data_IF_940535068365
#
_entry.id   IF_940535068365
#
_cell.length_a   1.000
_cell.length_b   1.000
_cell.length_c   1.000
_cell.angle_alpha   90.00
_cell.angle_beta   90.00
_cell.angle_gamma   90.00
#
_symmetry.space_group_name_H-M   'P 1'
#
loop_
_entity.id
_entity.type
_entity.pdbx_description
1 polymer ?
#
# COMPACT_ATOMS: atom_id res chain seq x y z
N UNK A 1 -14.16 -12.04 -5.20
CA UNK A 1 -13.50 -10.84 -4.15
C UNK A 1 -15.07 -10.05 -5.15
N UNK A 2 -15.18 -8.87 -4.77
CA UNK A 2 -16.28 -7.90 -5.09
C UNK A 2 -15.57 -7.30 -6.15
N UNK A 3 -15.87 -7.17 -7.44
CA UNK A 3 -15.81 -6.47 -8.49
C UNK A 3 -17.04 -5.05 -8.96
N UNK A 4 -16.95 -3.96 -8.76
CA UNK A 4 -17.33 -2.67 -8.92
C UNK A 4 -17.87 -2.98 -10.62
N UNK A 5 -17.16 -3.27 -11.56
CA UNK A 5 -17.94 -3.63 -12.73
C UNK A 5 -17.25 -4.92 -12.98
N UNK A 6 -17.73 -6.05 -13.59
CA UNK A 6 -17.03 -7.47 -14.35
C UNK A 6 -16.25 -7.42 -15.32
N UNK A 7 -16.52 -5.82 -16.31
CA UNK A 7 -16.08 -5.80 -17.40
C UNK A 7 -14.71 -5.27 -17.04
N UNK A 8 -14.18 -4.66 -16.36
CA UNK A 8 -12.76 -4.27 -15.84
C UNK A 8 -11.72 -5.22 -15.89
N UNK A 9 -9.87 -4.88 -16.15
CA UNK A 9 -9.72 -5.54 -16.28
C UNK A 9 -9.02 -6.30 -14.97
N UNK A 10 -8.46 -7.24 -14.42
CA UNK A 10 -8.18 -8.00 -13.23
C UNK A 10 -9.51 -8.93 -12.48
N UNK A 11 -9.24 -8.86 -11.11
CA UNK A 11 -10.30 -8.94 -10.67
C UNK A 11 -10.30 -8.52 -8.58
N UNK A 12 -11.73 -7.75 -8.49
CA UNK A 12 -11.62 -7.37 -6.80
C UNK A 12 -11.39 -6.10 -6.90
N UNK A 13 -11.51 -5.25 -8.55
CA UNK A 13 -11.22 -3.53 -8.37
C UNK A 13 -12.84 -3.09 -7.77
N UNK A 14 -12.35 -2.28 -6.73
CA UNK A 14 -13.89 -1.81 -5.89
C UNK A 14 -13.01 -0.29 -5.63
N UNK A 15 -14.58 0.10 -5.29
CA UNK A 15 -14.12 1.31 -3.41
C UNK A 15 -15.58 1.27 -2.57
N UNK A 16 -14.82 1.77 -1.30
CA UNK A 16 -15.57 2.16 -0.27
C UNK A 16 -15.78 3.53 -0.03
N UNK A 17 -16.90 4.06 0.37
CA UNK A 17 -17.32 4.98 1.53
C UNK A 17 -17.49 4.65 2.36
N UNK A 18 -16.65 5.57 3.06
CA UNK A 18 -17.20 5.83 4.89
C UNK A 18 -17.67 6.80 4.75
N UNK A 19 -18.83 6.79 5.75
CA UNK A 19 -19.50 8.28 6.10
C UNK A 19 -18.72 8.69 7.72
N UNK A 20 -19.06 10.09 7.76
CA UNK A 20 -19.01 10.82 8.72
C UNK A 20 -19.39 9.87 10.28
N UNK A 21 -18.68 10.06 11.61
CA UNK A 21 -19.75 9.66 12.74
C UNK A 21 -20.96 9.44 12.82
N UNK A 22 -22.02 10.65 12.28
CA UNK A 22 -23.29 11.18 12.32
C UNK A 22 -23.91 10.79 10.91
N UNK A 23 -23.52 10.07 9.99
CA UNK A 23 -23.78 9.27 9.10
C UNK A 23 -24.23 10.56 7.96
N UNK A 24 -24.27 12.15 7.79
CA UNK A 24 -24.45 13.15 7.26
C UNK A 24 -23.37 13.39 5.89
N UNK A 25 -22.69 12.86 5.97
CA UNK A 25 -21.52 12.60 4.55
C UNK A 25 -20.95 11.93 4.36
N UNK A 26 -19.93 12.00 2.80
CA UNK A 26 -18.68 10.99 2.75
C UNK A 26 -17.62 10.97 3.23
N UNK A 27 -17.07 10.68 4.24
CA UNK A 27 -16.17 11.56 5.32
C UNK A 27 -14.75 10.74 4.10
N UNK A 28 -14.88 9.74 3.99
CA UNK A 28 -13.76 9.05 2.92
C UNK A 28 -13.97 7.74 1.74
N UNK A 29 -13.45 7.88 0.91
CA UNK A 29 -13.26 7.02 -0.03
C UNK A 29 -12.45 5.92 -0.05
N UNK A 30 -12.45 4.43 0.28
CA UNK A 30 -11.15 3.31 -0.20
C UNK A 30 -11.59 3.18 -1.19
N UNK A 31 -10.32 3.09 -2.11
CA UNK A 31 -9.89 2.65 -3.72
C UNK A 31 -9.01 1.15 -3.51
N UNK A 32 -9.55 -0.35 -4.11
CA UNK A 32 -8.92 -1.34 -4.06
C UNK A 32 -8.90 -1.26 -5.44
N UNK A 33 -7.36 -1.26 -6.10
CA UNK A 33 -7.25 -1.89 -6.72
C UNK A 33 -6.46 -3.53 -7.63
N UNK A 34 -6.95 -4.21 -8.57
CA UNK A 34 -5.91 -5.23 -9.25
C UNK A 34 -4.98 -4.56 -10.15
N UNK A 35 -3.79 -4.54 -9.60
CA UNK A 35 -2.92 -4.36 -10.17
C UNK A 35 -2.12 -5.79 -11.31
N UNK A 36 -3.36 -6.20 -11.43
CA UNK A 36 -2.50 -7.87 -12.37
C UNK A 36 -1.34 -8.33 -11.82
N UNK A 37 -1.03 -9.21 -12.83
CA UNK A 37 -0.27 -10.48 -12.81
C UNK A 37 1.08 -10.29 -13.18
N UNK A 38 1.14 -10.49 -14.56
CA UNK A 38 2.12 -10.24 -15.32
C UNK A 38 1.76 -10.30 -16.77
N UNK A 39 2.60 -9.41 -17.74
CA UNK A 39 2.34 -9.09 -18.99
C UNK A 39 3.51 -8.98 -19.95
N UNK A 40 3.29 -9.36 -21.16
CA UNK A 40 5.08 -9.94 -22.26
C UNK A 40 4.91 -8.77 -22.90
N UNK A 41 4.17 -7.82 -23.11
CA UNK A 41 4.47 -6.83 -24.71
C UNK A 41 6.08 -6.99 -24.69
N UNK A 42 7.00 -6.49 -23.80
CA UNK A 42 8.36 -6.78 -24.03
C UNK A 42 9.31 -7.53 -24.21
N UNK A 43 8.43 -9.01 -24.37
CA UNK A 43 8.72 -10.00 -25.52
C UNK A 43 9.54 -10.82 -23.90
N UNK A 44 9.42 -10.48 -22.55
CA UNK A 44 9.86 -10.98 -21.81
C UNK A 44 8.16 -11.02 -20.67
N UNK A 45 8.48 -12.40 -19.69
CA UNK A 45 7.31 -11.72 -18.40
C UNK A 45 8.11 -10.71 -17.38
N UNK A 46 7.02 -9.52 -17.46
CA UNK A 46 7.00 -8.56 -16.51
C UNK A 46 6.03 -8.16 -15.85
N UNK A 47 6.16 -7.54 -14.68
CA UNK A 47 5.43 -7.22 -14.03
C UNK A 47 3.90 -6.34 -14.66
N UNK A 48 2.59 -6.86 -14.64
CA UNK A 48 1.68 -6.21 -15.29
C UNK A 48 1.29 -4.69 -14.21
N UNK A 49 0.47 -4.20 -14.53
CA UNK A 49 0.06 -2.36 -14.11
C UNK A 49 -1.62 -3.07 -13.87
N UNK A 50 -1.94 -1.63 -13.51
CA UNK A 50 -3.27 -1.09 -13.44
C UNK A 50 -3.62 -0.68 -14.77
N UNK A 51 -4.57 -1.13 -15.76
CA UNK A 51 -5.02 -1.07 -16.82
C UNK A 51 -6.36 0.51 -17.02
N UNK A 52 -6.20 1.13 -18.09
CA UNK A 52 -6.77 2.13 -18.46
C UNK A 52 -8.21 1.70 -18.54
N UNK A 53 -8.89 1.02 -18.94
CA UNK A 53 -10.22 0.78 -18.56
C UNK A 53 -10.66 0.86 -16.44
N UNK A 54 -9.70 0.77 -15.92
CA UNK A 54 -9.93 0.61 -14.39
C UNK A 54 -9.68 2.10 -14.17
N UNK A 55 -8.29 2.79 -14.89
CA UNK A 55 -7.68 4.04 -14.70
C UNK A 55 -9.34 4.76 -14.66
N UNK A 56 -9.68 4.38 -16.01
CA UNK A 56 -11.01 5.31 -16.38
C UNK A 56 -12.43 5.06 -15.39
N UNK A 57 -12.33 4.21 -14.77
CA UNK A 57 -13.68 3.64 -14.17
C UNK A 57 -13.16 4.22 -12.46
N UNK A 58 -12.05 4.39 -12.41
CA UNK A 58 -11.22 5.67 -10.87
C UNK A 58 -11.94 7.23 -11.50
N UNK A 59 -11.43 7.63 -12.75
CA UNK A 59 -11.76 8.85 -12.68
C UNK A 59 -13.24 9.40 -12.67
N UNK A 60 -14.00 8.19 -13.45
CA UNK A 60 -15.51 8.46 -13.68
C UNK A 60 -16.16 8.43 -11.91
N UNK A 61 -15.35 7.68 -11.63
CA UNK A 61 -16.40 7.27 -9.81
C UNK A 61 -16.24 8.18 -9.14
N UNK A 62 -14.70 8.66 -8.81
CA UNK A 62 -13.93 10.11 -8.37
C UNK A 62 -15.10 11.29 -8.64
N UNK A 63 -15.25 11.40 -9.93
CA UNK A 63 -15.86 12.70 -10.13
C UNK A 63 -17.54 12.26 -9.69
N UNK A 64 -18.22 11.23 -10.29
CA UNK A 64 -19.73 11.08 -9.55
C UNK A 64 -19.70 11.28 -7.63
N UNK A 65 -18.49 10.71 -7.22
CA UNK A 65 -18.46 10.62 -5.83
C UNK A 65 -18.21 12.47 -5.23
N UNK A 66 -17.96 13.10 -6.20
CA UNK A 66 -17.23 14.38 -5.96
C UNK A 66 -18.46 15.25 -6.04
N UNK A 67 -19.27 15.14 -6.75
CA UNK A 67 -20.90 15.69 -7.63
C UNK A 67 -21.56 14.96 -6.44
N UNK A 68 -21.59 13.99 -6.04
CA UNK A 68 -22.92 13.57 -4.75
C UNK A 68 -22.33 13.95 -3.17
N UNK A 69 -20.78 14.72 -2.80
CA UNK A 69 -20.68 15.07 -2.05
C UNK A 69 -20.56 16.55 -1.97
N UNK A 70 -20.13 16.98 -3.21
CA UNK A 70 -20.04 18.66 -3.37
C UNK A 70 -18.48 18.81 -3.02
N UNK A 71 -17.99 18.31 -2.90
CA UNK A 71 -16.29 18.32 -2.83
C UNK A 71 -15.70 17.26 -3.14
N UNK A 72 -14.46 17.22 -3.82
CA UNK A 72 -13.58 16.15 -3.15
C UNK A 72 -12.95 15.21 -2.40
N UNK A 73 -14.13 13.86 -2.20
CA UNK A 73 -13.64 12.77 -1.58
C UNK A 73 -12.60 12.18 -0.54
N UNK A 74 -11.88 12.78 0.09
CA UNK A 74 -10.38 11.86 0.61
C UNK A 74 -10.22 10.84 0.42
N UNK A 75 -9.50 10.23 -0.31
CA UNK A 75 -9.26 8.96 -0.70
C UNK A 75 -7.85 8.43 -0.29
N UNK A 76 -7.80 7.38 0.09
CA UNK A 76 -6.47 6.12 -0.02
C UNK A 76 -6.74 4.86 -1.05
N UNK A 77 -5.73 4.77 -1.60
CA UNK A 77 -5.77 3.45 -2.71
C UNK A 77 -4.99 2.07 -1.82
N UNK A 78 -5.45 0.75 -2.41
CA UNK A 78 -4.71 -0.21 -1.92
C UNK A 78 -4.22 -0.94 -3.03
N UNK A 79 -3.17 -1.69 -3.49
CA UNK A 79 -2.90 -2.60 -4.96
C UNK A 79 -1.82 -3.40 -4.36
N UNK A 80 -1.27 -4.21 -5.12
CA UNK A 80 -0.18 -5.42 -4.76
C UNK A 80 0.90 -4.84 -5.15
N UNK A 81 0.81 -4.83 -6.73
CA UNK A 81 2.43 -4.12 -7.26
C UNK A 81 2.39 -2.32 -6.88
N UNK A 82 3.48 -1.53 -7.16
CA UNK A 82 4.28 -0.81 -6.92
C UNK A 82 3.90 0.12 -8.44
N UNK A 83 3.16 1.40 -8.20
CA UNK A 83 3.79 1.87 -9.57
C UNK A 83 4.91 2.77 -9.56
N UNK A 84 5.27 2.90 -10.76
CA UNK A 84 6.75 3.34 -11.04
C UNK A 84 7.49 4.27 -10.71
N UNK A 85 6.34 5.12 -10.23
CA UNK A 85 6.78 6.53 -9.42
C UNK A 85 7.46 6.26 -7.97
N UNK A 86 7.26 4.60 -7.48
CA UNK A 86 8.09 4.62 -6.10
C UNK A 86 9.67 4.47 -5.96
N UNK A 87 10.20 4.81 -7.43
CA UNK A 87 11.60 5.07 -7.64
C UNK A 87 11.84 6.85 -7.59
N UNK A 88 10.50 7.44 -7.70
CA UNK A 88 11.47 8.78 -7.20
C UNK A 88 11.37 9.15 -5.77
N UNK A 89 11.06 7.90 -4.94
CA UNK A 89 11.72 8.60 -3.48
C UNK A 89 13.10 7.49 -3.25
N UNK A 90 13.79 7.35 -4.36
CA UNK A 90 15.34 6.37 -3.97
C UNK A 90 15.99 7.77 -4.54
N UNK A 91 17.26 7.48 -4.09
CA UNK A 91 18.54 8.29 -4.52
C UNK A 91 19.57 8.07 -5.99
N UNK A 92 19.25 8.64 -6.86
CA UNK A 92 20.19 8.09 -7.95
C UNK A 92 21.32 8.11 -7.33
N UNK A 93 21.99 6.51 -8.08
CA UNK A 93 23.27 6.55 -7.64
C UNK A 93 24.45 7.07 -7.90
N UNK A 94 25.65 7.35 -7.08
CA UNK A 94 27.02 7.74 -6.92
C UNK A 94 27.89 6.96 -7.16
N UNK A 95 28.78 7.41 -8.04
CA UNK A 95 29.95 6.16 -8.02
C UNK A 95 30.28 5.78 -6.82
N UNK A 96 30.89 4.49 -6.47
CA UNK A 96 30.55 3.42 -5.52
C UNK A 96 29.49 3.08 -4.80
N UNK A 97 28.32 4.02 -5.07
CA UNK A 97 27.05 3.07 -4.40
C UNK A 97 26.94 1.40 -4.91
N UNK A 98 26.67 0.57 -4.24
CA UNK A 98 26.70 -0.77 -4.13
C UNK A 98 25.35 -1.24 -2.99
N UNK A 99 24.44 -1.97 -3.03
CA UNK A 99 23.84 -2.48 -4.68
C UNK A 99 23.31 -1.17 -5.42
N UNK A 100 23.17 -1.68 -6.82
CA UNK A 100 22.70 -0.43 -7.64
C UNK A 100 21.47 -1.06 -8.67
N UNK A 101 20.30 -0.20 -9.11
CA UNK A 101 19.67 -0.87 -9.87
C UNK A 101 18.94 0.31 -10.89
N UNK A 102 19.23 -0.34 -12.76
CA UNK A 102 18.81 0.55 -13.52
C UNK A 102 17.50 0.31 -13.51
N UNK A 103 16.87 1.61 -13.69
CA UNK A 103 15.28 1.65 -14.36
C UNK A 103 15.01 2.80 -14.24
N UNK A 104 13.85 2.71 -16.06
CA UNK A 104 13.39 3.67 -16.46
C UNK A 104 14.31 5.21 -17.12
N UNK A 105 15.73 4.41 -17.42
CA UNK A 105 16.64 5.26 -17.62
C UNK A 105 17.76 5.88 -16.74
N UNK A 106 17.59 5.21 -15.85
CA UNK A 106 18.33 5.98 -14.04
C UNK A 106 18.74 4.54 -13.55
N UNK A 107 19.98 5.36 -12.84
CA UNK A 107 20.18 3.79 -11.68
C UNK A 107 20.00 4.53 -10.45
N UNK A 108 19.35 3.50 -9.32
CA UNK A 108 19.12 4.19 -8.36
C UNK A 108 19.92 3.66 -7.54
N UNK A 109 20.53 3.88 -6.16
CA UNK A 109 21.18 3.26 -5.45
C UNK A 109 20.00 2.59 -4.24
N UNK A 110 20.43 1.77 -3.57
CA UNK A 110 19.30 0.97 -2.74
C UNK A 110 19.36 1.81 -1.08
N UNK A 111 19.18 2.99 -1.24
CA UNK A 111 18.82 4.09 -0.55
C UNK A 111 17.64 5.07 -0.77
N UNK A 112 16.89 5.45 0.21
CA UNK A 112 15.89 6.48 0.25
C UNK A 112 16.21 7.89 0.12
N UNK A 113 15.91 8.47 -0.19
CA UNK A 113 15.72 10.47 -0.30
C UNK A 113 15.27 10.37 1.02
N UNK A 114 16.24 10.65 2.33
CA UNK A 114 15.14 11.29 3.12
C UNK A 114 14.28 12.45 3.68
N UNK A 115 14.95 13.42 2.70
CA UNK A 115 14.51 14.36 2.70
C UNK A 115 12.28 14.38 1.93
N UNK A 116 12.45 13.43 1.21
CA UNK A 116 10.73 12.36 0.52
C UNK A 116 10.61 11.40 1.27
N UNK A 117 10.98 10.37 2.29
CA UNK A 117 10.86 9.18 2.61
C UNK A 117 11.15 8.46 4.22
N UNK A 118 10.58 8.32 4.54
CA UNK A 118 10.93 7.50 6.44
C UNK A 118 10.58 6.66 6.07
N UNK A 119 11.14 5.40 7.13
CA UNK A 119 11.31 4.07 7.15
C UNK A 119 12.20 3.22 6.34
N UNK A 120 12.16 1.65 6.14
CA UNK A 120 12.94 0.94 5.80
C UNK A 120 13.15 0.55 4.40
N UNK A 121 13.73 0.61 3.87
CA UNK A 121 14.06 0.18 2.37
C UNK A 121 15.06 -1.29 2.61
N UNK A 122 14.68 -2.31 2.35
CA UNK A 122 15.48 -3.78 2.71
C UNK A 122 16.11 -4.37 1.06
N UNK A 123 14.64 -3.79 -0.33
CA UNK A 123 15.40 -4.51 -1.49
C UNK A 123 14.69 -3.47 -2.46
N UNK A 124 15.20 -3.17 -4.29
CA UNK A 124 14.88 -2.48 -4.95
C UNK A 124 13.22 -3.01 -5.20
N UNK A 125 12.44 -1.63 -5.13
CA UNK A 125 10.71 -2.24 -5.51
C UNK A 125 11.27 -2.74 -6.81
N UNK A 126 9.74 -3.52 -7.03
CA UNK A 126 9.67 -3.97 -8.42
C UNK A 126 8.22 -3.14 -8.83
N UNK A 127 8.17 -2.51 -8.98
CA UNK A 127 7.03 -1.59 -10.21
C UNK A 127 7.02 -2.44 -11.62
N UNK A 128 6.19 -2.10 -12.09
CA UNK A 128 6.08 -2.42 -13.97
C UNK A 128 6.94 -1.79 -14.68
N UNK A 129 7.18 -2.02 -15.29
CA UNK A 129 7.98 -1.45 -16.85
C UNK A 129 7.44 -0.76 -17.84
N UNK A 130 6.21 -1.03 -17.50
CA UNK A 130 5.63 0.38 -18.60
C UNK A 130 4.82 1.45 -17.33
N UNK A 131 4.73 2.09 -18.11
CA UNK A 131 4.05 3.22 -16.77
C UNK A 131 2.70 3.67 -17.70
N UNK A 132 1.25 3.30 -16.80
CA UNK A 132 0.06 3.07 -17.93
C UNK A 132 -1.00 4.65 -17.22
N UNK A 133 0.21 5.35 -16.70
CA UNK A 133 -0.26 7.16 -16.61
C UNK A 133 -1.59 7.16 -14.82
N UNK A 134 -1.46 5.67 -14.22
CA UNK A 134 -2.40 6.02 -13.10
C UNK A 134 -1.68 6.47 -12.05
N UNK A 135 -0.65 6.89 -11.89
CA UNK A 135 0.10 7.92 -10.86
C UNK A 135 -0.58 9.15 -11.00
N UNK A 136 -0.79 9.92 -12.58
CA UNK A 136 -0.54 10.52 -13.67
C UNK A 136 -2.01 11.26 -13.50
N UNK A 137 -3.40 9.94 -13.33
CA UNK A 137 -4.49 10.04 -13.07
C UNK A 137 -5.12 10.49 -11.73
N UNK A 138 -4.07 9.88 -10.33
CA UNK A 138 -4.17 10.28 -9.05
C UNK A 138 -3.67 11.89 -8.93
N UNK A 139 -3.05 12.17 -9.47
CA UNK A 139 -2.31 13.61 -9.20
C UNK A 139 -3.38 14.34 -9.95
N UNK A 140 -4.26 14.48 -11.24
CA UNK A 140 -4.96 15.08 -11.82
C UNK A 140 -6.14 15.06 -11.18
N UNK A 141 -6.49 13.68 -10.42
CA UNK A 141 -8.18 13.68 -9.47
C UNK A 141 -7.98 14.50 -8.30
N UNK A 142 -6.41 14.68 -7.64
CA UNK A 142 -6.28 15.53 -6.42
C UNK A 142 -7.37 15.32 -4.99
N UNK A 143 -7.97 14.23 -5.71
CA UNK A 143 -8.63 13.35 -4.28
C UNK A 143 -7.93 12.59 -3.53
N UNK A 144 -6.83 12.00 -3.89
CA UNK A 144 -5.89 10.46 -3.10
C UNK A 144 -4.89 11.02 -2.79
N UNK A 145 -5.28 11.03 -1.46
CA UNK A 145 -3.90 11.28 -0.12
C UNK A 145 -2.53 10.39 -0.16
N UNK A 146 -2.90 8.94 -0.76
CA UNK A 146 -2.03 8.12 -0.10
C UNK A 146 -2.72 6.43 -1.06
N UNK A 147 -1.04 6.12 -1.46
CA UNK A 147 -1.48 4.56 -2.12
C UNK A 147 -0.70 3.86 -1.46
N UNK A 148 -0.95 2.27 -0.92
CA UNK A 148 -0.05 1.50 -0.28
C UNK A 148 -0.11 -0.18 -1.13
N UNK A 149 1.11 -0.50 -0.96
CA UNK A 149 1.80 -1.72 -2.02
C UNK A 149 1.84 -2.81 -0.74
N UNK A 150 1.93 -3.58 -1.57
CA UNK A 150 2.89 -5.17 -1.00
C UNK A 150 3.67 -5.23 -1.62
N UNK A 151 3.66 -6.44 -2.24
CA UNK A 151 4.79 -7.50 -3.50
C UNK A 151 6.36 -7.41 -2.75
N UNK A 152 6.44 -5.97 -2.42
CA UNK A 152 7.72 -6.01 -1.98
C UNK A 152 8.27 -6.38 -0.40
N UNK A 153 8.16 -7.88 0.22
CA UNK A 153 8.10 -7.82 1.16
C UNK A 153 9.36 -7.87 2.63
N UNK A 154 10.20 -6.92 1.98
CA UNK A 154 11.22 -6.32 3.22
C UNK A 154 11.03 -5.19 3.09
N UNK A 155 10.18 -3.75 2.13
CA UNK A 155 10.38 -2.49 2.19
C UNK A 155 9.11 -2.32 3.11
N UNK A 156 9.36 -1.51 4.31
CA UNK A 156 8.46 -0.83 4.93
C UNK A 156 8.90 1.13 5.36
N UNK A 157 8.22 2.15 4.35
CA UNK A 157 8.49 3.14 3.98
C UNK A 157 7.20 3.82 3.83
N UNK A 158 7.44 5.21 3.64
CA UNK A 158 6.11 6.28 3.53
C UNK A 158 6.89 7.16 3.09
N UNK A 159 7.02 7.61 1.72
CA UNK A 159 7.25 8.86 1.27
C UNK A 159 6.65 9.76 0.19
N UNK A 160 6.19 11.05 0.00
CA UNK A 160 5.52 11.74 -0.50
C UNK A 160 5.96 11.92 -1.66
N UNK A 161 5.28 12.16 -3.21
CA UNK A 161 5.72 12.87 -4.68
C UNK A 161 4.25 13.13 -4.83
N UNK A 162 4.88 14.22 -5.59
CA UNK A 162 3.41 15.14 -6.27
C UNK A 162 2.16 15.52 -5.12
N UNK A 163 2.59 15.02 -3.43
CA UNK A 163 1.59 15.34 -2.81
C UNK A 163 0.43 14.16 -2.41
N UNK A 164 0.92 13.25 -3.11
CA UNK A 164 0.32 11.72 -2.65
C UNK A 164 1.56 11.04 -2.01
N UNK A 165 1.14 10.03 -0.99
CA UNK A 165 2.07 9.56 -0.41
C UNK A 165 2.18 8.02 -0.96
N UNK A 166 3.17 7.36 -1.46
CA UNK A 166 3.73 6.19 -1.95
C UNK A 166 4.05 5.36 -0.47
N UNK A 167 3.40 4.44 -0.10
CA UNK A 167 3.63 3.71 0.97
C UNK A 167 3.61 2.04 0.61
N UNK A 168 4.67 1.45 1.43
CA UNK A 168 5.40 0.03 1.24
C UNK A 168 5.28 -0.43 2.54
N UNK A 169 4.45 -1.50 2.72
CA UNK A 169 4.36 -2.16 3.75
C UNK A 169 5.30 -3.56 3.73
N UNK A 170 5.70 -4.11 4.68
CA UNK A 170 6.24 -5.18 4.72
C UNK A 170 5.34 -6.78 4.54
N UNK A 171 5.89 -7.61 4.72
CA UNK A 171 5.15 -8.62 4.18
C UNK A 171 4.73 -9.33 5.75
N UNK A 172 3.67 -9.55 6.20
CA UNK A 172 3.16 -10.03 7.11
C UNK A 172 3.43 -11.87 7.69
N UNK A 173 3.72 -12.87 6.05
CA UNK A 173 3.92 -14.09 6.20
C UNK A 173 4.69 -14.43 6.64
N UNK A 174 5.01 -15.38 7.55
CA UNK A 174 5.69 -16.35 7.73
C UNK A 174 6.42 -17.53 6.60
N UNK A 175 5.49 -17.82 5.83
CA UNK A 175 5.55 -18.39 4.27
C UNK A 175 6.28 -18.08 3.50
N UNK A 176 5.72 -16.56 3.54
CA UNK A 176 6.59 -16.26 1.93
C UNK A 176 7.93 -15.33 2.32
N UNK A 177 9.42 -15.56 1.92
CA UNK A 177 10.53 -14.76 1.80
C UNK A 177 10.03 -13.22 2.63
N UNK A 178 11.21 -12.82 3.49
CA UNK A 178 10.84 -11.50 4.17
C UNK A 178 11.57 -11.38 5.13
N UNK A 179 11.69 -10.09 6.05
CA UNK A 179 12.89 -9.92 7.07
C UNK A 179 12.40 -10.02 8.43
N UNK A 180 12.48 -10.28 9.44
CA UNK A 180 12.03 -10.43 10.54
C UNK A 180 11.95 -9.21 11.45
N UNK A 181 12.77 -8.01 11.00
CA UNK A 181 13.41 -6.60 11.75
C UNK A 181 12.08 -5.97 11.30
N UNK A 182 11.31 -6.21 10.25
CA UNK A 182 10.27 -5.04 9.85
C UNK A 182 9.08 -6.06 9.57
N UNK A 183 9.04 -7.28 9.69
CA UNK A 183 7.53 -7.77 9.38
C UNK A 183 6.95 -7.63 10.43
N UNK A 184 5.64 -7.43 9.55
CA UNK A 184 4.46 -7.75 10.90
C UNK A 184 3.11 -6.47 9.58
N UNK A 185 2.49 -5.63 10.42
CA UNK A 185 1.81 -4.77 9.41
C UNK A 185 1.81 -3.13 9.36
N UNK A 186 0.62 -2.27 8.88
CA UNK A 186 0.43 -1.00 9.08
C UNK A 186 -1.02 -0.35 9.65
N UNK A 187 -1.15 0.31 10.29
CA UNK A 187 -2.16 0.70 11.07
C UNK A 187 -2.55 1.73 9.65
N UNK A 188 -3.79 2.63 9.79
CA UNK A 188 -4.38 3.47 8.85
C UNK A 188 -5.45 3.91 9.94
N UNK A 189 -5.23 5.34 9.71
CA UNK A 189 -6.11 6.05 11.22
C UNK A 189 -6.85 7.10 10.06
N UNK A 190 -7.91 7.09 9.98
CA UNK A 190 -8.67 8.37 9.18
C UNK A 190 -9.03 9.09 9.93
N UNK A 191 -8.99 10.40 9.83
CA UNK A 191 -9.59 11.43 10.02
C UNK A 191 -11.43 11.59 9.51
N UNK A 192 -12.12 11.73 9.66
CA UNK A 192 -13.33 12.24 9.22
C UNK A 192 -13.36 13.45 8.46
N UNK A 193 -12.48 14.73 9.00
CA UNK A 193 -12.02 15.44 8.66
C UNK A 193 -11.82 15.98 6.86
N UNK A 194 -10.95 14.37 7.03
CA UNK A 194 -9.98 14.20 5.69
C UNK A 194 -8.76 14.31 5.70
N UNK A 195 -8.17 13.80 6.28
CA UNK A 195 -6.36 13.29 7.07
C UNK A 195 -6.50 12.25 7.20
N UNK A 196 -5.66 11.66 7.39
CA UNK A 196 -5.17 10.23 8.13
C UNK A 196 -3.67 10.37 8.58
N UNK A 197 -3.39 9.21 8.99
CA UNK A 197 -2.45 8.90 9.57
C UNK A 197 -2.17 7.53 9.52
N UNK A 198 -0.53 7.40 9.56
CA UNK A 198 -0.02 5.60 9.41
C UNK A 198 0.91 5.48 9.91
N UNK A 199 0.97 4.30 10.38
CA UNK A 199 2.22 3.42 11.19
C UNK A 199 2.32 2.48 10.86
N UNK A 200 3.84 1.36 11.01
CA UNK A 200 4.03 0.26 10.77
C UNK A 200 4.57 -0.39 11.94
N UNK A 201 4.51 -1.39 12.37
CA UNK A 201 4.40 -2.18 13.80
C UNK A 201 4.63 -3.27 13.27
N UNK A 202 6.24 -3.88 13.81
CA UNK A 202 6.82 -5.32 13.77
C UNK A 202 5.93 -6.20 14.51
N UNK A 203 6.49 -7.55 14.35
CA UNK A 203 6.20 -8.33 15.54
C UNK A 203 7.34 -8.48 16.31
N UNK A 204 8.08 -7.83 16.42
CA UNK A 204 9.08 -6.84 17.70
C UNK A 204 7.91 -6.28 18.56
N UNK A 205 7.30 -5.44 18.11
CA UNK A 205 6.27 -4.14 18.61
C UNK A 205 5.16 -5.30 19.32
N UNK A 206 4.43 -6.47 18.43
CA UNK A 206 3.43 -6.97 18.81
C UNK A 206 3.67 -7.95 20.08
N UNK A 207 4.76 -8.59 19.90
CA UNK A 207 5.18 -9.80 20.73
C UNK A 207 6.56 -9.70 21.50
N UNK A 208 6.60 -10.65 22.76
CA UNK A 208 7.68 -11.07 22.82
C UNK A 208 8.93 -12.06 22.23
N UNK A 209 10.19 -11.93 22.53
CA UNK A 209 10.88 -13.01 21.80
C UNK A 209 10.54 -14.33 21.67
N UNK A 210 9.99 -14.62 23.34
CA UNK A 210 9.41 -16.06 23.39
C UNK A 210 7.69 -16.81 22.65
N UNK A 211 7.32 -15.56 22.49
CA UNK A 211 5.80 -15.35 22.17
C UNK A 211 6.04 -15.55 20.39
N UNK A 212 7.11 -14.52 19.78
CA UNK A 212 7.71 -14.94 18.29
C UNK A 212 8.16 -16.17 17.65
N UNK A 213 9.06 -16.89 18.60
CA UNK A 213 9.84 -17.93 18.35
C UNK A 213 8.78 -19.26 18.53
N UNK A 214 7.94 -19.04 19.70
CA UNK A 214 6.23 -20.21 19.72
C UNK A 214 6.11 -20.41 18.22
N UNK A 215 5.02 -18.60 17.87
CA UNK A 215 4.67 -18.77 16.50
C UNK A 215 5.23 -19.13 15.52
N UNK A 216 6.19 -19.16 15.74
CA UNK A 216 7.37 -19.38 14.11
C UNK A 216 7.49 -21.26 14.12
N UNK A 217 6.90 -21.58 15.34
CA UNK A 217 7.65 -23.15 15.62
C UNK A 217 6.45 -23.88 15.54
N UNK A 218 5.01 -23.14 15.53
CA UNK A 218 3.60 -23.87 15.64
C UNK A 218 3.37 -24.54 14.34
N UNK A 219 3.52 -25.98 14.45
CA UNK A 219 2.87 -26.86 13.19
C UNK A 219 1.84 -27.04 13.02
N UNK A 220 0.80 -26.24 13.15
CA UNK A 220 -0.75 -26.28 12.81
C UNK A 220 -0.81 -26.23 11.20
N UNK A 221 -1.58 -26.50 10.41
CA UNK A 221 -1.97 -25.27 8.87
C UNK A 221 -1.66 -23.95 9.59
N UNK A 222 -0.60 -23.47 9.55
CA UNK A 222 -0.17 -22.19 10.19
C UNK A 222 -0.85 -20.80 10.06
N UNK A 223 -1.70 -20.85 8.98
CA UNK A 223 -2.08 -19.58 8.68
C UNK A 223 -3.45 -19.43 9.32
N UNK A 224 -4.26 -19.82 9.88
CA UNK A 224 -5.43 -19.96 10.34
C UNK A 224 -5.13 -19.04 11.92
N UNK A 225 -4.11 -20.07 12.98
CA UNK A 225 -3.77 -19.39 13.99
C UNK A 225 -3.01 -18.37 14.24
N UNK A 226 -1.75 -18.26 13.30
CA UNK A 226 -0.86 -17.52 13.25
C UNK A 226 -2.18 -15.99 13.33
N UNK A 227 -2.47 -15.50 11.96
CA UNK A 227 -3.07 -14.43 11.74
C UNK A 227 -4.47 -14.21 12.51
N UNK A 228 -5.21 -15.41 13.26
CA UNK A 228 -5.97 -14.76 14.35
C UNK A 228 -4.89 -14.30 15.39
N UNK A 229 -3.95 -14.59 15.85
CA UNK A 229 -3.45 -14.12 16.99
C UNK A 229 -2.68 -12.70 16.43
N UNK A 230 -2.32 -12.98 15.34
CA UNK A 230 -1.49 -11.78 15.09
C UNK A 230 -2.48 -10.04 15.24
N UNK A 231 -3.74 -10.72 14.55
CA UNK A 231 -5.11 -9.35 14.43
C UNK A 231 -5.37 -9.69 15.76
N UNK A 232 -5.54 -10.28 16.99
CA UNK A 232 -6.14 -10.44 18.47
C UNK A 232 -4.93 -9.63 18.92
N UNK A 233 -3.52 -9.72 18.89
CA UNK A 233 -2.79 -8.76 19.36
C UNK A 233 -2.68 -7.22 18.66
N UNK A 234 -3.19 -6.91 17.39
CA UNK A 234 -3.05 -5.86 16.82
C UNK A 234 -4.38 -5.43 17.33
N UNK A 235 -5.38 -5.72 17.58
CA UNK A 235 -6.82 -4.98 18.27
C UNK A 235 -6.85 -4.93 19.61
N UNK A 236 -5.77 -5.16 19.89
CA UNK A 236 -5.09 -4.87 21.83
C UNK A 236 -4.22 -3.78 21.68
N UNK A 237 -3.28 -3.89 20.70
CA UNK A 237 -2.61 -2.61 20.77
C UNK A 237 -3.19 -1.37 20.28
N UNK A 238 -4.60 -1.61 19.00
CA UNK A 238 -5.00 0.08 18.73
C UNK A 238 -5.99 0.12 20.17
N UNK A 239 -6.31 -0.62 20.82
CA UNK A 239 -7.04 -0.22 22.27
C UNK A 239 -6.43 0.54 22.94
N UNK A 240 -5.24 0.17 22.83
CA UNK A 240 -3.59 0.63 23.77
C UNK A 240 -3.57 2.10 23.65
N UNK A 241 -4.08 2.47 21.99
CA UNK A 241 -3.13 3.26 21.67
C UNK A 241 -4.80 4.31 21.60
N UNK A 242 -5.59 3.68 21.36
CA UNK A 242 -7.06 4.48 20.86
C UNK A 242 -7.69 3.72 21.89
N UNK A 243 -8.20 4.03 23.32
CA UNK A 243 -8.82 3.10 24.36
C UNK A 243 -10.25 4.15 24.00
N UNK A 244 -10.67 4.81 23.44
CA UNK A 244 -12.07 5.24 22.93
C UNK A 244 -12.68 4.75 21.78
N UNK A 245 -12.23 3.72 21.23
CA UNK A 245 -12.33 3.00 19.71
C UNK A 245 -13.94 1.91 20.26
N UNK A 246 -14.73 1.88 20.04
CA UNK A 246 -15.47 0.89 19.93
C UNK A 246 -16.03 0.16 18.53
N UNK A 247 -15.91 -1.43 18.92
CA UNK A 247 -15.87 -2.43 17.64
C UNK A 247 -17.45 -2.58 17.36
#
# INVERSE_FOLDING_TARGET
>A
AYDADPDLSGMGTCNHTILSSDGSRIAFNIWIFDSNMYEYSTGKREYDFVHEDQIEWYKRTSEALEAQAGYKVPSLAFQHIPVPEIYELYLEAQPGDSPTKEYNGKTYALKLNREMATGYLGEFSCPPVVNSGQFDAFVERGDLLGIAFGHDHINSFVGTYKGIDLIQTAGVSMHSYGDDAVRGARLFVLDENGTYETEAFTYNDLFTEAEFIALKMAQVPAYLVQFAKVFLYLLQYIFSIYPGIKL
#
